data_IF_195332595269
#
_entry.id   IF_195332595269
#
_cell.length_a   1.000
_cell.length_b   1.000
_cell.length_c   1.000
_cell.angle_alpha   90.00
_cell.angle_beta   90.00
_cell.angle_gamma   90.00
#
_symmetry.space_group_name_H-M   'P 1'
#
loop_
_entity.id
_entity.type
_entity.pdbx_description
1 polymer ?
#
# COMPACT_ATOMS: atom_id res chain seq x y z
N UNK A 1 0.23 -8.94 7.91
CA UNK A 1 1.00 -7.81 7.64
C UNK A 1 1.94 -7.86 7.75
N UNK A 2 2.99 -9.38 6.91
CA UNK A 2 4.51 -9.21 7.43
C UNK A 2 5.48 -8.26 6.52
N UNK A 3 4.75 -8.59 4.96
CA UNK A 3 5.20 -7.81 3.97
C UNK A 3 5.19 -6.02 4.05
N UNK A 4 4.65 -5.27 4.91
CA UNK A 4 4.43 -3.81 5.05
C UNK A 4 5.53 -3.78 6.42
N UNK A 5 5.92 -4.38 7.18
CA UNK A 5 6.84 -4.37 8.13
C UNK A 5 8.18 -4.56 7.49
N UNK A 6 8.20 -6.20 6.48
CA UNK A 6 9.85 -6.29 5.36
C UNK A 6 9.83 -5.23 4.87
N UNK A 7 8.60 -4.22 4.29
CA UNK A 7 9.32 -2.88 3.61
C UNK A 7 9.15 -1.76 4.68
N UNK A 8 9.07 -1.75 6.02
CA UNK A 8 9.60 -0.73 6.71
C UNK A 8 8.12 0.22 6.46
N UNK A 9 7.19 -0.30 5.73
CA UNK A 9 5.97 0.90 5.50
C UNK A 9 5.54 1.35 6.71
N UNK A 10 5.03 2.81 6.58
CA UNK A 10 4.37 3.72 7.51
C UNK A 10 3.55 2.96 8.22
N UNK A 11 2.89 2.87 9.24
CA UNK A 11 1.69 1.84 9.73
C UNK A 11 0.11 3.05 9.29
N UNK A 12 0.40 3.84 9.37
CA UNK A 12 -0.45 5.33 9.09
C UNK A 12 -0.41 4.80 7.53
N UNK A 13 0.17 5.13 6.78
CA UNK A 13 -0.01 4.53 5.16
C UNK A 13 -0.79 3.20 4.59
N UNK A 14 -0.55 2.16 5.59
CA UNK A 14 -0.85 1.01 5.73
C UNK A 14 -2.52 1.16 5.85
N UNK A 15 -2.64 2.26 7.33
CA UNK A 15 -4.50 2.04 7.48
C UNK A 15 -4.79 3.02 6.86
N UNK A 16 -4.57 3.69 5.80
CA UNK A 16 -5.00 4.67 5.03
C UNK A 16 -5.65 4.16 3.59
N UNK A 17 -4.43 2.81 3.23
CA UNK A 17 -4.98 2.15 2.21
C UNK A 17 -5.79 0.59 2.48
N UNK A 18 -5.89 0.75 3.64
CA UNK A 18 -7.03 -0.28 3.88
C UNK A 18 -8.41 0.26 3.97
N UNK A 19 -8.63 1.67 4.40
CA UNK A 19 -9.68 2.77 3.73
C UNK A 19 -9.89 2.87 2.61
N UNK A 20 -8.88 2.56 1.74
CA UNK A 20 -9.19 3.28 0.21
C UNK A 20 -10.53 2.59 -0.40
N UNK A 21 -11.71 3.09 -1.02
CA UNK A 21 -13.09 2.88 -1.71
C UNK A 21 -11.94 1.55 -2.31
N UNK A 22 -12.88 0.38 -2.61
CA UNK A 22 -12.43 -0.99 -3.35
C UNK A 22 -11.49 -1.59 -3.32
N UNK A 23 -10.45 -1.13 -1.84
CA UNK A 23 -9.07 -2.27 -1.47
C UNK A 23 -10.06 -3.31 -1.11
N UNK A 24 -10.93 -3.08 -0.46
CA UNK A 24 -11.86 -4.34 0.28
C UNK A 24 -10.64 -5.27 1.31
N UNK A 25 -10.13 -6.23 1.11
CA UNK A 25 -9.14 -7.40 1.17
C UNK A 25 -8.33 -7.50 0.51
N UNK A 26 -7.81 -6.77 -0.33
CA UNK A 26 -6.61 -6.60 -1.04
C UNK A 26 -5.54 -6.52 -0.28
N UNK A 27 -5.15 -6.19 0.94
CA UNK A 27 -4.00 -6.11 1.91
C UNK A 27 -4.37 -7.35 2.98
N UNK A 28 -5.07 -7.65 3.51
CA UNK A 28 -5.33 -8.89 3.61
C UNK A 28 -5.27 -10.49 3.67
N UNK A 29 -4.98 -10.35 2.22
CA UNK A 29 -4.23 -11.64 1.40
C UNK A 29 -2.82 -11.47 1.05
N UNK A 30 -2.30 -10.80 1.32
CA UNK A 30 -0.68 -10.61 1.54
C UNK A 30 -0.37 -11.84 2.53
N UNK A 31 0.48 -13.13 1.47
CA UNK A 31 1.49 -13.86 2.24
C UNK A 31 2.76 -13.48 2.67
N UNK A 32 3.54 -13.93 3.54
CA UNK A 32 5.16 -13.71 3.88
C UNK A 32 5.66 -14.19 2.35
N UNK A 33 6.40 -13.34 2.15
CA UNK A 33 7.16 -13.70 0.51
C UNK A 33 6.71 -12.89 -0.71
N UNK A 34 5.31 -12.26 -0.67
CA UNK A 34 4.42 -12.08 -1.62
C UNK A 34 5.44 -10.28 -2.03
N UNK A 35 5.81 -10.35 -3.16
CA UNK A 35 6.72 -9.15 -3.40
C UNK A 35 5.79 -7.67 -3.94
N UNK A 36 5.90 -6.94 -3.55
CA UNK A 36 5.27 -5.55 -3.56
C UNK A 36 6.35 -4.70 -4.04
N UNK A 37 5.98 -3.17 -5.06
CA UNK A 37 7.18 -2.29 -4.84
C UNK A 37 6.34 -1.15 -4.73
N UNK A 38 7.31 -0.50 -3.60
CA UNK A 38 6.88 0.68 -2.71
C UNK A 38 8.07 1.96 -3.08
N UNK A 39 7.47 2.85 -3.81
CA UNK A 39 8.04 4.30 -4.20
C UNK A 39 7.86 4.85 -2.84
N UNK A 40 8.61 5.86 -2.35
CA UNK A 40 8.63 6.80 -1.27
C UNK A 40 8.44 8.35 -1.68
N UNK A 41 7.65 8.87 -1.31
CA UNK A 41 7.73 10.63 -1.16
C UNK A 41 9.07 11.36 -0.39
N UNK A 42 9.47 12.55 -0.93
CA UNK A 42 10.47 12.85 -0.07
C UNK A 42 10.60 12.67 1.59
N UNK A 43 9.22 12.55 2.14
CA UNK A 43 8.92 12.50 3.45
C UNK A 43 8.86 11.64 3.70
N UNK A 44 9.55 10.52 2.80
CA UNK A 44 9.74 9.19 3.11
C UNK A 44 7.72 8.24 3.15
N UNK A 45 7.06 8.72 2.68
CA UNK A 45 5.68 8.16 3.30
C UNK A 45 5.54 7.07 1.48
N UNK A 46 4.43 6.29 1.81
CA UNK A 46 4.10 5.92 0.81
C UNK A 46 3.51 6.54 -0.77
N UNK A 47 4.48 6.70 -1.57
CA UNK A 47 4.23 7.55 -2.44
C UNK A 47 3.01 6.70 -3.34
N UNK A 48 3.41 5.35 -4.07
CA UNK A 48 2.76 4.18 -4.53
C UNK A 48 3.07 2.43 -3.90
N UNK A 49 2.18 1.90 -3.96
CA UNK A 49 2.64 0.20 -3.39
C UNK A 49 1.80 -0.21 -4.89
N UNK A 50 2.39 -1.11 -5.50
CA UNK A 50 2.21 -1.79 -6.63
C UNK A 50 2.43 -2.99 -6.15
N UNK A 51 1.66 -3.85 -6.58
CA UNK A 51 1.20 -5.46 -6.25
C UNK A 51 1.65 -6.05 -7.58
N UNK A 52 1.97 -6.97 -6.75
CA UNK A 52 2.51 -8.72 -8.44
C UNK A 52 1.32 -8.74 -9.28
N UNK A 53 -0.07 -8.14 -8.97
CA UNK A 53 -1.04 -8.89 -9.61
C UNK A 53 -1.81 -7.45 -10.53
N UNK A 54 -0.93 -6.38 -10.59
CA UNK A 54 -0.85 -5.36 -11.45
C UNK A 54 -1.80 -4.23 -10.63
N UNK A 55 -2.20 -4.36 -8.89
CA UNK A 55 -3.03 -3.57 -7.96
C UNK A 55 -1.98 -2.51 -7.68
N UNK A 56 -2.79 -1.56 -7.55
CA UNK A 56 -1.61 -0.19 -7.35
C UNK A 56 -2.52 0.52 -6.16
N UNK A 57 -2.10 1.02 -5.13
CA UNK A 57 -2.50 2.31 -3.97
C UNK A 57 -1.54 3.56 -4.55
N UNK A 58 -2.17 4.34 -4.91
CA UNK A 58 -1.44 5.81 -4.97
C UNK A 58 -1.98 6.60 -4.26
N UNK A 59 -0.72 7.16 -3.23
CA UNK A 59 -1.34 8.44 -2.25
C UNK A 59 -1.79 9.56 -3.22
N UNK A 60 -2.85 10.17 -2.49
CA UNK A 60 -3.74 10.99 -2.99
C UNK A 60 -2.86 12.54 -1.88
N UNK A 61 -3.22 13.82 -2.34
CA UNK A 61 -2.47 15.16 -1.62
C UNK A 61 -3.11 15.40 0.04
N UNK A 62 -4.45 14.87 0.10
CA UNK A 62 -5.07 14.45 1.35
C UNK A 62 -4.49 13.33 2.42
N UNK A 63 -4.23 12.47 1.66
CA UNK A 63 -3.04 11.68 2.40
C UNK A 63 -4.17 9.72 2.78
N UNK A 64 -5.36 10.15 1.84
CA UNK A 64 -5.77 9.19 1.19
C UNK A 64 -4.74 8.07 0.18
N UNK A 65 -5.55 6.59 -0.26
CA UNK A 65 -5.24 6.08 -1.24
C UNK A 65 -6.24 5.64 -2.31
N UNK A 66 -5.82 6.07 -3.51
CA UNK A 66 -6.80 5.46 -4.59
C UNK A 66 -6.25 4.42 -4.47
N UNK A 67 -7.02 3.22 -4.64
CA UNK A 67 -7.05 1.71 -5.05
C UNK A 67 -7.42 1.28 -6.54
N UNK A 68 -6.60 1.07 -7.32
CA UNK A 68 -6.93 0.62 -8.71
C UNK A 68 -5.94 -0.64 -8.69
N UNK A 69 -7.13 -1.56 -9.88
CA UNK A 69 -6.84 -2.92 -10.08
C UNK A 69 -6.51 -3.12 -11.71
#
# INVERSE_FOLDING_TARGET
>A
MQVFRDNKLNIADVNAMTKASGAGNALSNFKPGDKVQVSLDGQGRVSELRLSNGTRFIRQANGTYQYKK
#
